data_IF_491089907442
#
_entry.id   IF_491089907442
#
_cell.length_a   1.000
_cell.length_b   1.000
_cell.length_c   1.000
_cell.angle_alpha   90.00
_cell.angle_beta   90.00
_cell.angle_gamma   90.00
#
_symmetry.space_group_name_H-M   'P 1'
#
loop_
_entity.id
_entity.type
_entity.pdbx_description
1 polymer ?
#
# COMPACT_ATOMS: atom_id res chain seq x y z
N UNK A 1 19.01 0.37 20.84
CA UNK A 1 17.56 1.19 20.94
C UNK A 1 17.74 2.51 20.74
N UNK A 2 16.85 3.34 20.02
CA UNK A 2 16.52 4.46 19.32
C UNK A 2 15.27 5.05 20.23
N UNK A 3 15.77 5.99 20.79
CA UNK A 3 14.18 6.88 21.45
C UNK A 3 13.98 7.49 19.63
N UNK A 4 12.28 7.26 19.12
CA UNK A 4 12.36 8.05 17.95
C UNK A 4 10.78 8.99 18.37
N UNK A 5 10.50 9.13 19.55
CA UNK A 5 9.68 9.81 20.02
C UNK A 5 9.33 11.34 19.81
N UNK A 6 10.71 11.91 20.18
CA UNK A 6 10.83 13.09 19.35
C UNK A 6 10.24 13.13 17.56
N UNK A 7 10.93 12.68 16.84
CA UNK A 7 11.16 12.66 15.65
C UNK A 7 9.64 12.44 15.05
N UNK A 8 8.64 11.08 15.86
CA UNK A 8 7.48 10.87 15.42
C UNK A 8 6.36 11.91 15.73
N UNK A 9 6.85 12.61 16.95
CA UNK A 9 5.84 13.94 17.37
C UNK A 9 6.08 15.14 16.67
N UNK A 10 7.36 14.96 16.14
CA UNK A 10 7.37 16.67 15.67
C UNK A 10 7.02 16.66 14.07
N UNK A 11 7.00 17.99 13.51
CA UNK A 11 6.39 18.31 12.10
C UNK A 11 7.62 17.66 10.82
N UNK A 12 7.68 16.98 10.70
CA UNK A 12 8.99 16.09 10.13
C UNK A 12 7.85 15.99 8.35
N UNK A 13 8.70 15.98 7.67
CA UNK A 13 8.06 16.12 6.30
C UNK A 13 7.39 15.07 6.03
N UNK A 14 8.09 13.96 6.00
CA UNK A 14 7.69 12.61 5.79
C UNK A 14 6.42 11.97 6.14
N UNK A 15 6.17 12.44 7.52
CA UNK A 15 5.21 12.13 8.94
C UNK A 15 4.32 13.35 9.01
N UNK A 16 4.67 14.14 8.16
CA UNK A 16 3.89 15.34 7.96
C UNK A 16 2.29 15.65 7.32
N UNK A 17 1.58 16.74 7.73
CA UNK A 17 0.27 16.70 6.84
C UNK A 17 0.94 16.92 5.40
N UNK A 18 0.32 16.74 4.48
CA UNK A 18 0.80 16.28 3.33
C UNK A 18 0.38 17.89 2.40
N UNK A 19 1.51 18.49 1.49
CA UNK A 19 1.40 19.50 1.06
C UNK A 19 0.30 19.78 0.38
N UNK A 20 -0.21 19.37 -0.32
CA UNK A 20 -1.33 19.49 -0.83
C UNK A 20 -2.80 19.84 0.09
N UNK A 21 -2.63 19.34 1.15
CA UNK A 21 -3.89 19.73 2.18
C UNK A 21 -3.59 20.78 3.23
N UNK A 22 -1.88 20.91 3.37
CA UNK A 22 -1.51 22.23 3.71
C UNK A 22 -2.02 23.59 2.91
N UNK A 23 -1.67 23.59 2.16
CA UNK A 23 -1.92 24.88 0.96
C UNK A 23 -3.51 25.27 1.05
N UNK A 24 -4.13 23.71 0.54
CA UNK A 24 -5.51 23.93 1.10
C UNK A 24 -6.44 24.55 1.89
N UNK A 25 -5.51 24.12 3.09
CA UNK A 25 -6.59 24.59 4.33
C UNK A 25 -5.67 25.33 5.23
N UNK A 26 -4.55 26.07 4.34
CA UNK A 26 -3.28 27.27 4.81
C UNK A 26 -3.21 26.81 6.19
N UNK A 27 -2.89 25.37 6.60
CA UNK A 27 -2.06 24.88 7.89
C UNK A 27 -0.95 25.24 8.10
N UNK A 28 0.11 25.83 8.61
CA UNK A 28 1.02 26.60 9.28
C UNK A 28 1.32 25.57 10.28
N UNK A 29 1.49 26.10 11.54
CA UNK A 29 2.34 25.43 12.47
C UNK A 29 1.43 24.27 13.28
N UNK A 30 2.51 23.03 13.62
CA UNK A 30 1.92 22.35 14.75
C UNK A 30 1.82 22.76 15.96
N UNK A 31 0.39 22.44 16.54
CA UNK A 31 -0.12 22.52 17.63
C UNK A 31 0.58 21.46 18.40
N UNK A 32 1.83 21.68 19.44
CA UNK A 32 2.52 20.20 19.86
C UNK A 32 1.38 19.67 21.14
N UNK A 33 0.35 20.63 21.85
CA UNK A 33 0.08 20.42 22.79
C UNK A 33 -1.48 19.54 22.87
N UNK A 34 -1.37 19.85 21.32
CA UNK A 34 -2.88 19.13 20.59
C UNK A 34 -2.44 17.78 19.34
N UNK A 35 -1.27 17.10 19.81
CA UNK A 35 -0.72 16.34 18.55
C UNK A 35 0.17 15.75 19.93
N UNK A 36 -0.45 14.26 19.12
CA UNK A 36 0.13 13.21 19.80
C UNK A 36 0.38 11.97 19.13
N UNK A 37 1.33 10.79 19.21
CA UNK A 37 1.47 9.36 19.18
C UNK A 37 -0.01 8.80 19.85
N UNK A 38 -0.77 8.18 18.96
CA UNK A 38 -1.87 7.53 19.29
C UNK A 38 -1.94 5.71 19.75
N UNK A 39 -0.75 4.95 18.53
CA UNK A 39 -0.59 3.92 18.79
C UNK A 39 0.91 3.79 17.27
N UNK A 40 1.57 2.62 18.16
CA UNK A 40 2.48 2.31 16.86
C UNK A 40 2.03 0.50 17.20
N UNK A 41 1.93 0.17 16.27
CA UNK A 41 1.85 -1.13 15.80
C UNK A 41 3.28 -1.96 14.97
N UNK A 42 3.73 -3.43 15.59
CA UNK A 42 4.89 -3.48 15.23
C UNK A 42 4.21 -5.10 14.39
N UNK A 43 4.96 -5.57 13.03
CA UNK A 43 4.51 -6.22 12.38
C UNK A 43 5.97 -6.98 11.85
N UNK A 44 5.99 -8.27 11.08
CA UNK A 44 7.16 -8.56 10.94
C UNK A 44 7.80 -7.94 9.69
N UNK A 45 7.30 -7.50 8.91
CA UNK A 45 7.71 -6.32 7.96
C UNK A 45 7.36 -5.16 7.19
N UNK A 46 6.54 -4.35 8.66
CA UNK A 46 6.21 -3.11 8.72
C UNK A 46 5.98 -2.71 10.49
N UNK A 47 6.31 -1.38 10.48
CA UNK A 47 5.91 -0.62 11.54
C UNK A 47 4.72 0.56 11.23
N UNK A 48 3.47 0.39 11.94
CA UNK A 48 2.68 1.37 11.66
C UNK A 48 2.31 2.31 12.86
N UNK A 49 2.53 3.38 12.49
CA UNK A 49 2.30 4.65 13.06
C UNK A 49 0.83 5.04 12.93
N UNK A 50 0.16 5.85 14.02
CA UNK A 50 -0.90 6.21 13.92
C UNK A 50 -0.98 7.38 15.20
N UNK A 51 -0.90 8.78 14.06
CA UNK A 51 -1.10 10.09 15.20
C UNK A 51 -1.73 10.70 14.70
N UNK A 52 -2.40 11.76 15.80
CA UNK A 52 -3.02 13.23 15.73
C UNK A 52 -2.48 13.97 15.30
N UNK A 53 -2.71 15.11 14.64
CA UNK A 53 -1.93 16.43 14.50
C UNK A 53 -2.97 17.19 14.61
N UNK A 54 -2.64 18.35 15.15
CA UNK A 54 -3.13 19.58 14.79
C UNK A 54 -2.55 20.44 14.66
N UNK A 55 -3.35 21.30 13.13
CA UNK A 55 -2.23 22.38 12.51
C UNK A 55 -3.09 23.78 12.90
N UNK A 56 -2.68 24.77 13.17
CA UNK A 56 -2.82 26.29 13.21
C UNK A 56 -3.63 26.21 11.35
N UNK A 57 -4.64 26.95 10.77
CA UNK A 57 -5.22 26.94 9.23
C UNK A 57 -6.46 27.92 9.49
N UNK A 58 -5.71 28.95 9.10
CA UNK A 58 -6.92 30.06 8.47
C UNK A 58 -7.88 29.60 7.58
N UNK A 59 -8.14 28.59 6.98
CA UNK A 59 -8.90 27.90 6.30
C UNK A 59 -9.78 26.74 6.21
N UNK A 60 -9.80 26.50 7.25
CA UNK A 60 -10.39 25.03 7.93
C UNK A 60 -11.71 24.90 7.88
N UNK A 61 -12.22 23.65 7.37
CA UNK A 61 -13.20 22.99 7.36
C UNK A 61 -14.49 23.93 8.17
N UNK A 62 -15.73 23.67 8.41
CA UNK A 62 -16.54 24.70 8.78
C UNK A 62 -16.56 24.20 10.14
N UNK A 63 -16.50 23.08 10.71
CA UNK A 63 -16.82 22.50 11.65
C UNK A 63 -15.34 22.88 12.52
N UNK A 64 -14.40 23.27 12.34
CA UNK A 64 -13.35 23.84 13.01
C UNK A 64 -13.21 25.39 13.40
N UNK A 65 -14.20 25.90 13.95
CA UNK A 65 -14.38 27.15 14.47
C UNK A 65 -13.09 28.15 14.96
N UNK A 66 -12.14 27.15 15.72
CA UNK A 66 -10.88 27.91 16.50
C UNK A 66 -9.89 28.20 15.73
N UNK A 67 -9.78 27.63 14.18
CA UNK A 67 -8.80 28.09 13.50
C UNK A 67 -7.55 27.14 13.05
N UNK A 68 -8.15 26.38 13.33
CA UNK A 68 -7.08 24.74 13.49
C UNK A 68 -8.24 23.68 13.02
N UNK A 69 -6.90 22.80 12.08
CA UNK A 69 -7.36 22.02 11.86
C UNK A 69 -7.01 20.37 12.85
N UNK A 70 -7.51 19.13 12.93
CA UNK A 70 -6.75 18.71 13.57
C UNK A 70 -7.57 16.75 12.60
N UNK A 71 -6.20 16.54 12.38
CA UNK A 71 -5.98 14.94 11.73
C UNK A 71 -5.13 14.01 12.22
N UNK A 72 -6.17 12.51 11.61
CA UNK A 72 -5.66 11.46 12.12
C UNK A 72 -4.84 10.96 10.92
N UNK A 73 -3.66 10.68 11.13
CA UNK A 73 -2.42 10.06 10.13
C UNK A 73 -2.09 8.58 10.48
N UNK A 74 -1.75 7.42 9.50
CA UNK A 74 -1.22 6.76 9.46
C UNK A 74 0.14 6.97 8.32
N UNK A 75 1.28 6.31 9.41
CA UNK A 75 2.68 6.37 8.30
C UNK A 75 3.20 4.78 8.18
N UNK A 76 3.42 4.18 7.70
CA UNK A 76 4.35 2.84 7.38
C UNK A 76 5.48 2.95 7.11
N UNK A 77 6.10 2.09 7.85
CA UNK A 77 7.65 1.93 7.79
C UNK A 77 7.83 0.61 7.34
N UNK A 78 8.24 0.19 5.72
CA UNK A 78 8.38 -1.09 5.72
C UNK A 78 10.07 -1.85 5.23
N UNK A 79 9.93 -2.58 6.04
CA UNK A 79 11.22 -3.27 5.38
C UNK A 79 11.71 -3.76 3.82
N UNK A 80 12.22 -3.39 3.73
CA UNK A 80 12.66 -3.88 2.04
C UNK A 80 13.04 -5.05 1.73
N UNK A 81 12.68 -5.81 0.93
CA UNK A 81 13.35 -7.74 0.62
C UNK A 81 14.89 -7.37 0.77
N UNK A 82 15.06 -8.28 1.05
CA UNK A 82 16.98 -8.65 0.87
C UNK A 82 17.21 -8.85 -0.52
N UNK A 83 16.64 -9.52 -1.29
CA UNK A 83 16.29 -9.75 -2.58
C UNK A 83 15.24 -9.16 -3.30
N UNK A 84 15.28 -8.15 -3.77
CA UNK A 84 14.16 -7.52 -4.51
C UNK A 84 14.02 -8.12 -6.22
N UNK A 85 12.81 -8.27 -6.35
CA UNK A 85 12.18 -8.32 -7.56
C UNK A 85 13.04 -8.37 -8.59
N UNK A 86 13.38 -8.79 -9.87
CA UNK A 86 13.95 -8.54 -11.10
C UNK A 86 13.09 -7.33 -11.63
N UNK A 87 13.55 -6.07 -11.97
CA UNK A 87 13.50 -4.96 -12.22
C UNK A 87 12.52 -5.13 -13.66
N UNK A 88 11.59 -4.93 -14.69
CA UNK A 88 11.25 -4.83 -15.89
C UNK A 88 11.10 -3.58 -16.33
N UNK A 89 11.67 -3.33 -17.27
CA UNK A 89 11.52 -1.56 -18.09
C UNK A 89 10.18 -1.66 -18.62
N UNK A 90 9.89 -0.46 -18.65
CA UNK A 90 8.80 0.23 -18.76
C UNK A 90 8.76 0.46 -20.88
N UNK A 91 7.46 -0.04 -21.17
CA UNK A 91 7.29 0.06 -23.03
C UNK A 91 6.02 1.05 -22.73
N UNK A 92 5.95 2.00 -23.75
CA UNK A 92 4.98 2.35 -23.97
C UNK A 92 3.68 1.88 -25.14
N UNK A 93 4.13 0.93 -25.41
CA UNK A 93 3.23 -0.13 -26.43
C UNK A 93 1.82 -0.51 -25.17
N UNK A 94 2.68 -0.86 -23.98
CA UNK A 94 2.08 -1.81 -22.90
C UNK A 94 1.27 -0.15 -21.84
N UNK A 95 0.04 -0.19 -21.65
CA UNK A 95 -0.56 0.77 -20.58
C UNK A 95 -0.28 0.43 -19.08
N UNK A 96 0.43 0.38 -18.48
CA UNK A 96 0.65 -0.31 -17.10
C UNK A 96 1.34 0.89 -16.20
N UNK A 97 1.12 0.89 -14.95
CA UNK A 97 1.33 1.72 -13.83
C UNK A 97 2.81 1.41 -14.00
N UNK A 98 3.83 2.57 -13.79
CA UNK A 98 5.21 2.61 -13.93
C UNK A 98 5.91 3.76 -13.23
N UNK A 99 7.00 3.01 -12.19
CA UNK A 99 7.86 4.30 -11.55
C UNK A 99 8.98 4.94 -12.37
N UNK A 100 9.52 6.28 -12.12
CA UNK A 100 10.77 6.68 -13.21
C UNK A 100 11.52 6.76 -11.58
N UNK A 101 13.00 6.49 -12.14
CA UNK A 101 13.61 7.24 -11.33
C UNK A 101 15.31 7.29 -12.26
N UNK A 102 15.87 8.22 -11.28
CA UNK A 102 16.87 8.63 -12.01
C UNK A 102 18.12 7.96 -11.32
N UNK A 103 18.78 6.76 -12.32
CA UNK A 103 20.10 6.65 -12.13
C UNK A 103 21.40 7.02 -12.19
N UNK A 104 22.12 7.61 -11.07
CA UNK A 104 23.06 8.21 -11.18
C UNK A 104 24.72 7.04 -11.22
N UNK A 105 24.30 5.75 -11.17
CA UNK A 105 25.51 4.41 -11.43
C UNK A 105 26.25 4.51 -12.76
N UNK A 106 25.08 5.55 -13.65
CA UNK A 106 26.24 5.14 -14.89
C UNK A 106 27.34 5.77 -15.24
N UNK A 107 28.29 5.47 -15.93
CA UNK A 107 29.25 5.70 -16.06
C UNK A 107 29.34 6.76 -17.22
N UNK A 108 28.36 7.16 -17.78
CA UNK A 108 28.01 8.39 -18.59
C UNK A 108 28.00 9.88 -17.92
N UNK A 109 28.22 10.78 -18.71
CA UNK A 109 28.23 12.29 -18.40
C UNK A 109 27.35 13.03 -17.96
N UNK A 110 25.72 12.57 -17.92
CA UNK A 110 25.13 12.82 -17.54
C UNK A 110 24.35 11.30 -16.92
N UNK A 111 23.18 11.56 -16.03
CA UNK A 111 22.34 10.65 -15.03
C UNK A 111 21.16 10.09 -16.68
N UNK A 112 20.41 9.18 -16.41
CA UNK A 112 19.13 9.22 -16.92
C UNK A 112 17.93 8.39 -16.46
N UNK A 113 17.11 8.61 -16.80
CA UNK A 113 15.58 8.35 -16.28
C UNK A 113 15.77 7.21 -16.92
N UNK A 114 15.12 6.46 -15.83
CA UNK A 114 14.86 4.83 -16.51
C UNK A 114 13.56 4.41 -15.67
N UNK A 115 12.61 4.17 -16.37
CA UNK A 115 11.09 3.59 -15.81
C UNK A 115 10.88 1.96 -15.45
N UNK A 116 10.59 1.69 -14.65
CA UNK A 116 10.08 0.31 -14.50
C UNK A 116 8.29 0.31 -13.99
N UNK A 117 7.97 -0.84 -14.26
CA UNK A 117 6.91 -1.59 -14.46
C UNK A 117 6.61 -1.68 -13.02
N UNK A 118 5.36 -1.31 -12.54
CA UNK A 118 4.73 -2.11 -11.23
C UNK A 118 4.29 -3.09 -11.60
N UNK A 119 4.02 -4.27 -11.19
CA UNK A 119 3.83 -5.42 -11.01
C UNK A 119 3.87 -6.79 -9.72
N UNK A 120 3.14 -7.23 -9.74
CA UNK A 120 3.16 -8.11 -9.07
C UNK A 120 4.31 -9.33 -9.05
N UNK A 121 4.95 -10.06 -7.83
CA UNK A 121 5.88 -10.98 -7.92
C UNK A 121 5.51 -12.43 -8.01
N UNK A 122 5.29 -12.64 -9.62
CA UNK A 122 4.86 -14.30 -9.68
C UNK A 122 6.14 -14.95 -10.05
N UNK A 123 6.28 -16.17 -9.34
CA UNK A 123 7.55 -16.70 -9.43
C UNK A 123 7.12 -18.15 -9.87
N UNK A 124 7.74 -18.75 -10.76
CA UNK A 124 7.55 -20.00 -10.97
C UNK A 124 8.30 -21.08 -9.91
N UNK A 125 7.34 -22.41 -9.11
CA UNK A 125 8.12 -22.99 -8.72
C UNK A 125 9.47 -23.70 -9.11
N UNK A 126 10.65 -24.40 -8.58
CA UNK A 126 11.61 -24.69 -9.19
C UNK A 126 11.31 -26.38 -10.11
N UNK A 127 10.07 -27.17 -9.37
CA UNK A 127 9.76 -27.71 -9.87
C UNK A 127 9.04 -27.99 -10.75
N UNK A 128 8.52 -26.97 -11.46
CA UNK A 128 7.68 -26.37 -12.71
C UNK A 128 7.75 -25.68 -13.49
N UNK A 129 9.51 -25.55 -13.40
CA UNK A 129 9.95 -24.75 -14.42
C UNK A 129 10.21 -25.15 -16.04
N UNK A 130 9.91 -26.59 -15.74
CA UNK A 130 10.23 -27.06 -17.44
C UNK A 130 8.89 -27.36 -17.93
N UNK A 131 7.83 -27.24 -17.56
CA UNK A 131 6.18 -27.00 -17.77
C UNK A 131 5.84 -25.55 -18.21
N UNK A 132 5.82 -24.84 -17.33
CA UNK A 132 6.09 -23.72 -17.86
C UNK A 132 6.63 -23.17 -19.02
N UNK A 133 8.23 -24.01 -19.36
CA UNK A 133 8.80 -23.20 -20.38
C UNK A 133 7.95 -23.79 -21.73
N UNK A 134 7.08 -24.95 -21.94
CA UNK A 134 6.23 -25.47 -22.56
C UNK A 134 5.05 -25.13 -22.81
N UNK A 135 4.56 -23.96 -21.83
CA UNK A 135 3.41 -23.43 -22.21
C UNK A 135 2.31 -23.99 -21.22
N UNK A 136 1.93 -24.86 -20.10
CA UNK A 136 1.55 -25.38 -19.76
C UNK A 136 1.62 -24.69 -18.35
N UNK A 137 -0.28 -24.36 -17.48
CA UNK A 137 -0.12 -23.49 -16.70
C UNK A 137 0.80 -24.04 -15.30
N UNK A 138 0.96 -23.33 -14.66
CA UNK A 138 1.71 -23.55 -13.28
C UNK A 138 1.13 -22.57 -12.19
N UNK A 139 1.15 -23.32 -10.78
CA UNK A 139 1.14 -22.32 -9.81
C UNK A 139 1.93 -21.69 -9.31
N UNK A 140 1.78 -20.31 -8.86
CA UNK A 140 2.73 -19.44 -8.58
C UNK A 140 3.52 -19.84 -7.14
N UNK A 141 5.18 -19.79 -6.82
CA UNK A 141 5.51 -20.17 -5.74
C UNK A 141 4.75 -19.41 -4.27
N UNK A 142 4.14 -17.99 -4.56
CA UNK A 142 3.13 -17.65 -4.29
C UNK A 142 2.45 -16.32 -4.66
N UNK A 143 1.11 -17.31 -4.44
CA UNK A 143 -0.19 -16.40 -5.33
C UNK A 143 -0.82 -14.67 -4.18
N UNK A 144 -1.06 -14.42 -5.24
CA UNK A 144 -1.86 -13.41 -4.56
C UNK A 144 -3.38 -13.44 -4.02
N UNK A 145 -3.12 -13.09 -2.84
CA UNK A 145 -4.26 -13.29 -1.93
C UNK A 145 -4.87 -12.08 -1.11
N UNK A 146 -6.30 -11.74 -1.58
CA UNK A 146 -6.92 -10.38 -1.52
C UNK A 146 -7.70 -10.67 -0.38
N UNK A 147 -7.83 -10.22 0.58
CA UNK A 147 -8.60 -10.61 1.99
C UNK A 147 -9.28 -9.10 1.86
N UNK A 148 -10.80 -9.76 1.72
CA UNK A 148 -12.45 -9.22 1.93
C UNK A 148 -12.71 -8.71 3.09
N UNK A 149 -12.83 -7.35 3.68
CA UNK A 149 -12.60 -7.03 5.07
C UNK A 149 -14.57 -6.90 5.57
N UNK A 150 -14.23 -7.47 6.73
CA UNK A 150 -15.34 -8.30 7.46
C UNK A 150 -16.41 -7.11 7.48
N UNK A 151 -16.29 -5.85 7.96
CA UNK A 151 -17.11 -4.83 7.55
C UNK A 151 -17.80 -4.37 6.29
N UNK A 152 -17.71 -5.27 5.04
CA UNK A 152 -18.08 -5.12 3.98
C UNK A 152 -19.20 -5.58 4.24
N UNK A 153 -20.71 -5.17 3.63
CA UNK A 153 -22.38 -5.73 3.82
C UNK A 153 -22.10 -6.90 3.39
N UNK A 154 -22.68 -8.24 3.42
CA UNK A 154 -22.83 -9.40 2.99
C UNK A 154 -23.06 -9.77 1.66
N UNK A 155 -23.90 -8.44 1.35
CA UNK A 155 -24.97 -8.54 0.07
C UNK A 155 -23.67 -8.72 -0.78
N UNK A 156 -22.49 -7.58 -0.89
CA UNK A 156 -21.37 -7.27 -1.61
C UNK A 156 -20.49 -8.52 -1.24
N UNK A 157 -20.39 -9.18 -0.20
CA UNK A 157 -18.80 -9.86 -0.43
C UNK A 157 -18.96 -10.72 -1.90
N UNK A 158 -19.67 -11.22 -2.34
CA UNK A 158 -19.97 -12.19 -3.06
C UNK A 158 -19.12 -11.81 -4.73
N UNK A 159 -19.71 -10.37 -4.82
CA UNK A 159 -19.37 -9.51 -6.13
C UNK A 159 -18.00 -9.22 -5.68
N UNK A 160 -17.78 -9.10 -4.93
CA UNK A 160 -16.08 -8.22 -4.95
C UNK A 160 -14.79 -9.26 -5.06
N UNK A 161 -15.94 -10.94 -4.34
CA UNK A 161 -14.92 -11.51 -4.76
C UNK A 161 -14.78 -12.34 -5.60
N UNK A 162 -15.81 -12.05 -6.28
CA UNK A 162 -15.65 -12.33 -8.12
C UNK A 162 -14.75 -11.54 -8.87
N UNK A 163 -15.02 -10.14 -8.52
CA UNK A 163 -14.31 -9.18 -9.30
C UNK A 163 -12.91 -9.35 -9.13
N UNK A 164 -12.45 -9.64 -7.64
CA UNK A 164 -11.00 -10.37 -7.28
C UNK A 164 -10.88 -11.46 -8.43
N UNK A 165 -11.30 -12.45 -8.44
CA UNK A 165 -11.11 -13.73 -9.18
C UNK A 165 -11.28 -13.44 -10.63
N UNK A 166 -12.03 -12.71 -11.51
CA UNK A 166 -12.11 -12.32 -12.41
C UNK A 166 -10.69 -11.95 -13.12
N UNK A 167 -9.77 -11.78 -12.45
CA UNK A 167 -8.49 -11.35 -13.18
C UNK A 167 -7.62 -12.77 -13.42
N UNK A 168 -8.52 -14.08 -13.27
CA UNK A 168 -7.29 -14.97 -12.91
C UNK A 168 -7.11 -15.48 -14.67
N UNK A 169 -8.28 -15.20 -15.70
CA UNK A 169 -8.09 -15.56 -17.17
C UNK A 169 -6.51 -14.82 -17.09
N UNK A 170 -6.25 -13.44 -16.72
CA UNK A 170 -5.24 -12.79 -17.35
C UNK A 170 -3.87 -13.52 -16.60
N UNK A 171 -4.00 -13.68 -15.47
CA UNK A 171 -2.71 -14.39 -14.89
C UNK A 171 -2.62 -15.72 -15.73
N UNK A 172 -3.87 -16.28 -16.37
CA UNK A 172 -2.91 -17.82 -16.55
C UNK A 172 -2.95 -17.66 -18.63
N UNK A 173 -3.50 -16.68 -18.96
CA UNK A 173 -2.32 -15.96 -20.02
C UNK A 173 -1.25 -15.83 -19.86
N UNK A 174 -0.89 -15.38 -18.66
CA UNK A 174 0.76 -15.30 -18.56
C UNK A 174 1.42 -16.77 -17.96
N UNK A 175 0.29 -17.72 -17.57
CA UNK A 175 0.90 -18.83 -17.66
C UNK A 175 0.79 -19.66 -16.22
N UNK A 176 0.15 -19.01 -15.19
CA UNK A 176 -0.05 -19.11 -14.06
C UNK A 176 -1.90 -19.33 -14.04
N UNK A 177 -1.82 -20.47 -13.13
CA UNK A 177 -3.33 -21.24 -12.81
C UNK A 177 -3.69 -20.44 -11.08
N UNK A 178 -4.71 -20.12 -10.63
CA UNK A 178 -4.65 -20.16 -9.12
C UNK A 178 -3.79 -19.18 -8.81
N UNK A 179 -3.54 -17.96 -9.11
CA UNK A 179 -2.65 -16.89 -9.40
C UNK A 179 -3.06 -15.70 -8.03
N UNK A 180 -4.48 -15.55 -8.21
CA UNK A 180 -4.94 -14.34 -7.48
C UNK A 180 -6.17 -15.35 -6.88
N UNK A 181 -6.81 -14.92 -5.70
CA UNK A 181 -7.54 -15.87 -4.81
C UNK A 181 -8.66 -14.65 -3.62
N UNK A 182 -9.63 -14.83 -3.88
CA UNK A 182 -10.13 -13.66 -2.90
C UNK A 182 -10.85 -14.75 -1.32
N UNK A 183 -10.51 -13.88 -0.09
CA UNK A 183 -10.71 -15.06 0.85
C UNK A 183 -11.32 -13.97 2.17
N UNK A 184 -12.13 -14.75 3.23
CA UNK A 184 -12.44 -13.68 3.92
C UNK A 184 -11.42 -13.75 5.24
N UNK A 185 -10.75 -12.78 5.99
CA UNK A 185 -10.23 -12.77 6.97
C UNK A 185 -10.28 -13.77 7.96
N UNK A 186 -9.20 -14.20 8.19
CA UNK A 186 -9.40 -15.43 9.41
C UNK A 186 -9.59 -15.11 10.71
N UNK A 187 -10.41 -15.71 11.47
CA UNK A 187 -10.70 -15.70 12.72
C UNK A 187 -9.76 -14.93 13.86
N UNK A 188 -9.78 -14.96 15.06
CA UNK A 188 -8.68 -14.96 15.75
C UNK A 188 -8.30 -15.78 16.61
N UNK A 189 -9.34 -17.33 16.11
CA UNK A 189 -9.05 -18.51 16.29
C UNK A 189 -8.12 -18.75 15.69
N UNK A 190 -8.15 -18.95 14.17
CA UNK A 190 -7.71 -19.16 13.25
C UNK A 190 -6.23 -18.42 13.37
N UNK A 191 -5.87 -17.76 13.34
CA UNK A 191 -4.75 -16.64 13.33
C UNK A 191 -4.57 -15.22 13.76
N UNK A 192 -4.43 -15.50 15.72
CA UNK A 192 -4.53 -14.17 16.60
C UNK A 192 -3.70 -12.71 16.19
N UNK A 193 -2.91 -13.38 14.72
CA UNK A 193 -1.92 -11.93 14.63
C UNK A 193 -2.23 -11.19 13.82
N UNK A 194 -3.14 -12.18 13.08
CA UNK A 194 -3.68 -11.36 11.76
C UNK A 194 -3.89 -10.16 11.74
N UNK A 195 -3.24 -9.15 10.72
CA UNK A 195 -4.07 -7.98 10.83
C UNK A 195 -3.92 -7.08 9.37
N UNK A 196 -5.01 -6.61 9.04
CA UNK A 196 -4.93 -6.00 7.71
C UNK A 196 -4.19 -4.91 7.67
N UNK A 197 -3.31 -4.43 8.65
CA UNK A 197 -2.51 -3.36 8.86
C UNK A 197 -1.20 -3.73 8.62
N UNK A 198 -1.11 -5.38 8.75
CA UNK A 198 0.50 -5.99 8.49
C UNK A 198 0.70 -6.14 6.58
N UNK A 199 1.68 -5.70 6.40
CA UNK A 199 1.77 -5.81 4.61
C UNK A 199 2.20 -6.97 3.89
N UNK A 200 2.59 -8.03 4.62
CA UNK A 200 2.37 -9.11 3.81
C UNK A 200 1.07 -9.80 3.29
N UNK A 201 -0.41 -9.12 4.08
CA UNK A 201 -1.63 -8.98 4.11
C UNK A 201 -2.29 -8.08 2.90
N UNK A 202 -2.66 -8.63 1.79
CA UNK A 202 -3.43 -7.13 0.90
C UNK A 202 -5.31 -7.25 1.39
N UNK A 203 -5.74 -6.41 1.53
CA UNK A 203 -7.23 -6.67 1.89
C UNK A 203 -7.68 -5.34 1.35
N UNK A 204 -8.80 -5.89 0.87
CA UNK A 204 -9.92 -4.69 -0.12
C UNK A 204 -10.95 -4.37 1.44
N UNK A 205 -10.83 -2.89 1.42
CA UNK A 205 -11.69 -2.68 2.60
C UNK A 205 -12.80 -1.77 2.50
N UNK A 206 -14.06 -1.71 3.39
CA UNK A 206 -15.12 -1.12 3.28
C UNK A 206 -15.20 0.22 3.50
N UNK A 207 -15.40 0.95 3.02
CA UNK A 207 -15.13 2.57 3.82
C UNK A 207 -16.36 3.54 3.29
N UNK A 208 -17.29 3.53 4.40
CA UNK A 208 -18.60 4.35 4.21
C UNK A 208 -18.27 5.67 3.91
N UNK A 209 -18.28 6.39 2.82
CA UNK A 209 -18.12 7.40 2.74
C UNK A 209 -18.76 8.66 1.36
N UNK A 210 -19.12 9.59 2.07
CA UNK A 210 -19.97 10.47 0.79
C UNK A 210 -19.24 10.64 -1.06
N UNK A 211 -18.63 10.15 -1.09
CA UNK A 211 -17.82 10.12 -2.25
C UNK A 211 -17.76 8.77 -2.86
N UNK A 212 -18.25 8.54 -4.13
CA UNK A 212 -18.66 7.25 -4.85
C UNK A 212 -17.09 7.06 -5.04
N UNK A 213 -16.49 6.34 -5.03
CA UNK A 213 -14.94 6.13 -5.65
C UNK A 213 -14.88 5.13 -4.60
N UNK A 214 -13.92 3.93 -5.54
CA UNK A 214 -12.78 2.92 -5.02
C UNK A 214 -11.32 3.57 -5.41
N UNK A 215 -10.32 3.38 -4.22
CA UNK A 215 -9.10 3.72 -4.21
C UNK A 215 -8.38 2.34 -3.86
N UNK A 216 -7.33 2.63 -4.55
CA UNK A 216 -6.10 1.84 -4.36
C UNK A 216 -4.99 1.94 -4.25
N UNK A 217 -4.06 2.57 -3.44
CA UNK A 217 -3.06 3.11 -2.97
C UNK A 217 -1.87 1.64 -3.50
N UNK A 218 -1.07 1.88 -4.11
CA UNK A 218 -0.13 0.88 -4.52
C UNK A 218 0.97 1.31 -3.89
N UNK A 219 1.81 0.47 -3.33
CA UNK A 219 3.28 0.61 -2.44
C UNK A 219 4.05 -0.60 -3.61
N UNK A 220 5.35 0.09 -3.87
CA UNK A 220 6.14 -0.47 -4.65
C UNK A 220 8.16 -0.53 -3.92
N UNK A 221 8.42 -1.54 -3.89
CA UNK A 221 9.70 -1.39 -3.34
C UNK A 221 10.99 -1.13 -4.46
#
# INVERSE_FOLDING_TARGET
>A
MIDATKFLADDVKPMGFPQFYRTRYRATRLDKTRSYVERVSSYPQNIELRHVKTYLASNSPSSSADGSITVEMSNSMILLPKEPMKRRYFDERVGWFARGQVDYGLKAQKSKRVTFLDRWRLEVKDEDIEKFKRGELVEPKKPIIYYVDRATPEQWKPYIKQGIEDWQVAFEAAGFKNAIIAKDPPTKEEDPEFSMEDIRYSAIRYVASTTRNAMGPSVSD
#
